data_IF_578726935709
#
_entry.id   IF_578726935709
#
_cell.length_a   1.000
_cell.length_b   1.000
_cell.length_c   1.000
_cell.angle_alpha   90.00
_cell.angle_beta   90.00
_cell.angle_gamma   90.00
#
_symmetry.space_group_name_H-M   'P 1'
#
loop_
_entity.id
_entity.type
_entity.pdbx_description
1 polymer ?
#
# COMPACT_ATOMS: atom_id res chain seq x y z
N UNK A 1 84.47 -22.28 7.47
CA UNK A 1 83.20 -21.83 6.63
C UNK A 1 82.45 -23.59 6.73
N UNK A 2 82.48 -24.54 7.78
CA UNK A 2 81.64 -25.85 7.96
C UNK A 2 80.47 -26.03 9.25
N UNK A 3 80.77 -25.40 10.14
CA UNK A 3 79.94 -24.72 11.26
C UNK A 3 78.44 -24.07 11.09
N UNK A 4 78.45 -23.20 10.06
CA UNK A 4 77.42 -22.67 9.74
C UNK A 4 76.13 -22.98 9.22
N UNK A 5 76.62 -24.47 7.90
CA UNK A 5 75.37 -25.07 7.19
C UNK A 5 74.45 -26.15 8.58
N UNK A 6 75.09 -26.69 9.58
CA UNK A 6 74.38 -27.64 10.45
C UNK A 6 73.35 -26.84 11.38
N UNK A 7 73.72 -25.20 11.54
CA UNK A 7 72.83 -24.81 12.26
C UNK A 7 71.53 -24.41 11.65
N UNK A 8 71.52 -23.69 10.58
CA UNK A 8 70.42 -24.06 9.29
C UNK A 8 69.68 -24.84 9.08
N UNK A 9 70.12 -26.42 9.13
CA UNK A 9 68.97 -27.16 8.70
C UNK A 9 68.23 -27.36 9.94
N UNK A 10 69.00 -27.16 11.40
CA UNK A 10 67.81 -27.95 12.58
C UNK A 10 66.88 -27.07 13.31
N UNK A 11 67.23 -25.75 12.64
CA UNK A 11 66.11 -24.73 12.84
C UNK A 11 65.05 -24.91 11.64
N UNK A 12 65.43 -25.05 10.44
CA UNK A 12 64.42 -25.70 9.89
C UNK A 12 63.40 -26.86 9.56
N UNK A 13 63.87 -27.89 10.77
CA UNK A 13 63.54 -29.26 11.08
C UNK A 13 62.45 -28.67 11.91
N UNK A 14 63.28 -27.92 13.09
CA UNK A 14 62.32 -27.47 14.36
C UNK A 14 60.95 -26.63 13.95
N UNK A 15 61.05 -25.71 13.02
CA UNK A 15 59.92 -24.87 12.56
C UNK A 15 58.63 -25.71 11.84
N UNK A 16 59.34 -27.16 11.10
CA UNK A 16 57.92 -27.85 10.92
C UNK A 16 56.97 -28.16 11.06
N UNK A 17 57.79 -29.15 12.52
CA UNK A 17 57.24 -30.13 13.61
C UNK A 17 56.65 -29.74 14.52
N UNK A 18 55.48 -28.19 14.28
CA UNK A 18 54.43 -27.41 15.22
C UNK A 18 53.65 -26.95 14.05
N UNK A 19 53.39 -27.32 13.34
CA UNK A 19 52.30 -27.03 12.20
C UNK A 19 51.42 -28.17 12.06
N UNK A 20 50.91 -29.29 12.78
CA UNK A 20 50.07 -30.09 12.98
C UNK A 20 48.92 -29.55 13.99
N UNK A 21 49.25 -28.29 14.36
CA UNK A 21 47.66 -27.68 14.74
C UNK A 21 46.93 -28.34 13.23
N UNK A 22 45.93 -29.37 13.52
CA UNK A 22 45.18 -29.80 13.09
C UNK A 22 43.62 -28.61 13.45
N UNK A 23 44.35 -27.35 12.04
CA UNK A 23 43.13 -26.70 12.64
C UNK A 23 41.27 -27.71 12.67
N UNK A 24 41.08 -27.54 13.43
CA UNK A 24 39.89 -28.11 13.78
C UNK A 24 38.81 -27.42 12.99
N UNK A 25 37.62 -28.08 12.33
CA UNK A 25 36.72 -27.57 12.14
C UNK A 25 36.32 -25.98 12.39
N UNK A 26 36.06 -25.17 11.90
CA UNK A 26 35.34 -23.75 12.94
C UNK A 26 33.63 -24.20 12.55
N UNK A 27 33.17 -23.78 13.66
CA UNK A 27 31.54 -23.97 13.56
C UNK A 27 31.34 -22.53 14.63
N UNK A 28 30.35 -21.82 13.51
CA UNK A 28 29.74 -20.85 14.47
C UNK A 28 28.70 -21.29 15.84
N UNK A 29 28.90 -20.35 16.81
CA UNK A 29 28.79 -20.74 18.24
C UNK A 29 27.86 -19.91 18.82
N UNK A 30 26.30 -19.54 18.81
CA UNK A 30 25.50 -18.83 19.29
C UNK A 30 24.01 -18.90 19.36
N UNK A 31 22.93 -18.64 20.21
CA UNK A 31 21.76 -18.81 20.24
C UNK A 31 21.04 -17.54 19.56
N UNK A 32 19.77 -17.90 19.75
CA UNK A 32 18.99 -16.12 19.48
C UNK A 32 18.76 -15.34 20.67
N UNK A 33 18.98 -15.47 21.31
CA UNK A 33 19.55 -14.37 22.62
C UNK A 33 20.44 -13.74 22.09
N UNK A 34 21.49 -13.90 20.62
CA UNK A 34 22.09 -13.06 20.40
C UNK A 34 21.66 -12.80 19.28
N UNK A 35 21.14 -11.51 18.36
CA UNK A 35 20.39 -10.90 17.22
C UNK A 35 21.36 -11.19 16.13
N UNK A 36 22.57 -10.96 16.36
CA UNK A 36 23.23 -11.98 15.33
C UNK A 36 23.37 -12.93 14.72
N UNK A 37 22.76 -14.17 15.83
CA UNK A 37 22.97 -15.42 15.39
C UNK A 37 21.55 -15.53 14.04
N UNK A 38 20.62 -14.98 14.19
CA UNK A 38 19.53 -14.59 13.70
C UNK A 38 19.96 -13.87 11.91
N UNK A 39 20.09 -12.89 12.57
CA UNK A 39 20.55 -11.48 11.17
C UNK A 39 21.26 -11.93 10.60
N UNK A 40 22.69 -11.86 11.21
CA UNK A 40 24.05 -11.83 10.79
C UNK A 40 25.10 -13.24 11.23
N UNK A 41 24.28 -13.78 10.85
CA UNK A 41 25.14 -15.46 11.65
C UNK A 41 26.92 -15.52 11.42
N UNK A 42 27.40 -14.61 10.42
CA UNK A 42 28.49 -14.54 9.68
C UNK A 42 29.64 -13.54 11.12
N UNK A 43 28.94 -12.61 11.53
CA UNK A 43 29.25 -11.78 12.29
C UNK A 43 29.74 -12.26 14.00
N UNK A 44 29.15 -13.26 14.08
CA UNK A 44 29.35 -14.20 15.43
C UNK A 44 30.69 -14.86 15.07
N UNK A 45 31.54 -14.87 16.24
CA UNK A 45 32.55 -15.84 16.65
C UNK A 45 32.46 -17.21 16.68
N UNK A 46 33.40 -17.65 15.52
CA UNK A 46 33.76 -19.25 15.37
C UNK A 46 34.05 -19.91 16.51
N UNK A 47 33.40 -21.15 16.78
CA UNK A 47 34.52 -21.87 17.92
C UNK A 47 34.97 -23.28 17.00
N UNK A 48 36.35 -23.39 17.72
CA UNK A 48 36.87 -25.11 16.94
C UNK A 48 36.21 -26.17 17.21
N UNK A 49 35.78 -27.16 16.86
CA UNK A 49 35.32 -27.70 16.97
C UNK A 49 35.52 -29.65 17.06
N UNK A 50 35.95 -30.36 17.79
CA UNK A 50 36.40 -31.81 17.85
C UNK A 50 35.83 -32.63 17.20
N UNK A 51 34.48 -32.38 16.56
CA UNK A 51 33.64 -33.06 15.72
C UNK A 51 33.94 -32.39 14.36
N UNK A 52 33.72 -32.98 13.34
CA UNK A 52 33.56 -32.50 11.72
C UNK A 52 32.14 -31.94 11.40
N UNK A 53 31.93 -31.47 12.14
CA UNK A 53 30.29 -31.36 11.99
C UNK A 53 29.67 -30.03 12.73
N UNK A 54 29.27 -28.76 11.94
CA UNK A 54 28.55 -27.86 12.04
C UNK A 54 27.23 -28.00 12.30
N UNK A 55 26.60 -27.50 13.28
CA UNK A 55 24.67 -27.48 13.25
C UNK A 55 24.39 -25.97 13.51
N UNK A 56 23.03 -25.75 12.84
CA UNK A 56 22.17 -25.03 13.03
C UNK A 56 20.32 -25.48 13.53
N UNK A 57 19.96 -25.54 14.51
CA UNK A 57 18.87 -26.33 14.71
C UNK A 57 17.87 -25.22 15.50
N UNK A 58 16.88 -25.09 15.90
CA UNK A 58 15.40 -24.84 16.48
C UNK A 58 14.87 -25.15 17.44
N UNK A 59 15.14 -25.29 18.55
CA UNK A 59 14.10 -25.73 19.26
C UNK A 59 12.60 -25.39 19.28
N UNK A 60 11.33 -26.20 20.08
CA UNK A 60 10.30 -26.06 20.35
C UNK A 60 9.51 -24.79 20.21
N UNK A 61 10.63 -23.84 21.50
CA UNK A 61 9.67 -22.86 21.45
C UNK A 61 10.48 -21.31 20.43
N UNK A 62 11.26 -22.13 19.16
CA UNK A 62 11.16 -21.23 18.72
C UNK A 62 13.28 -20.29 18.62
N UNK A 63 13.43 -20.92 19.92
CA UNK A 63 15.01 -20.86 19.87
C UNK A 63 16.10 -21.24 18.70
N UNK A 64 16.87 -20.63 18.28
CA UNK A 64 17.80 -21.12 17.27
C UNK A 64 18.91 -21.54 17.86
N UNK A 65 19.50 -22.17 17.80
CA UNK A 65 21.01 -22.38 18.18
C UNK A 65 21.93 -23.04 16.90
N UNK A 66 23.15 -22.24 17.35
CA UNK A 66 24.12 -22.49 16.48
C UNK A 66 25.41 -23.51 17.19
N UNK A 67 26.02 -24.54 16.32
CA UNK A 67 27.20 -24.86 17.53
C UNK A 67 27.89 -26.07 16.88
N UNK A 68 28.73 -26.67 17.56
CA UNK A 68 29.40 -28.04 17.18
C UNK A 68 28.44 -29.33 17.38
N UNK A 69 28.41 -30.13 17.30
CA UNK A 69 28.06 -31.75 17.16
C UNK A 69 28.89 -32.23 17.96
N UNK A 70 28.58 -32.83 19.05
CA UNK A 70 28.90 -34.01 20.00
C UNK A 70 30.16 -34.92 18.51
N UNK A 71 31.13 -34.99 19.55
CA UNK A 71 31.73 -36.29 18.75
C UNK A 71 31.34 -37.37 18.71
N UNK A 72 31.59 -37.76 17.76
CA UNK A 72 30.31 -39.52 16.75
C UNK A 72 29.28 -39.31 16.16
N UNK A 73 28.60 -37.98 16.65
CA UNK A 73 27.14 -37.60 16.32
C UNK A 73 27.24 -37.11 14.72
N UNK A 74 26.64 -37.86 13.75
CA UNK A 74 26.36 -37.27 12.44
C UNK A 74 25.53 -37.28 11.94
N UNK A 75 24.11 -37.17 12.64
CA UNK A 75 22.60 -36.59 12.96
C UNK A 75 22.47 -35.78 13.73
N UNK A 76 21.45 -35.12 13.38
CA UNK A 76 20.72 -34.36 14.06
C UNK A 76 19.38 -35.30 15.13
N UNK A 77 19.32 -34.88 16.32
CA UNK A 77 17.76 -36.11 16.41
C UNK A 77 16.59 -35.73 15.62
N UNK A 78 16.35 -34.60 15.55
CA UNK A 78 15.63 -34.05 14.55
C UNK A 78 15.97 -33.08 13.15
N UNK A 79 15.77 -34.00 11.71
CA UNK A 79 16.26 -33.69 10.76
C UNK A 79 15.44 -32.62 10.61
N UNK A 80 13.99 -32.04 10.55
CA UNK A 80 13.58 -31.50 10.19
C UNK A 80 13.65 -29.94 10.76
N UNK A 81 14.26 -29.94 12.35
CA UNK A 81 14.41 -28.47 12.96
C UNK A 81 16.15 -28.13 12.95
N UNK A 82 16.97 -29.44 12.11
CA UNK A 82 18.26 -29.29 12.32
C UNK A 82 19.08 -29.19 11.22
N UNK A 83 19.82 -28.90 10.77
CA UNK A 83 20.47 -28.21 9.72
C UNK A 83 22.08 -28.75 9.69
N UNK A 84 22.79 -29.66 9.52
CA UNK A 84 24.84 -30.20 9.56
C UNK A 84 25.29 -29.96 8.35
N UNK A 85 26.52 -29.45 8.96
CA UNK A 85 27.56 -29.13 7.28
C UNK A 85 28.71 -29.51 8.04
N UNK A 86 29.48 -29.44 7.31
CA UNK A 86 31.48 -30.02 7.45
C UNK A 86 32.18 -29.29 6.92
N UNK A 87 31.98 -27.77 6.78
CA UNK A 87 33.06 -26.89 6.49
C UNK A 87 32.63 -25.83 7.17
N UNK A 88 34.06 -24.62 7.24
CA UNK A 88 34.20 -23.98 8.11
C UNK A 88 33.49 -22.92 7.87
N UNK A 89 32.65 -22.43 9.37
CA UNK A 89 31.37 -21.80 9.43
C UNK A 89 30.39 -21.52 8.40
N UNK A 90 30.07 -23.31 8.09
CA UNK A 90 28.68 -23.54 7.46
C UNK A 90 27.64 -23.35 7.77
N UNK A 91 27.20 -23.28 9.07
CA UNK A 91 26.12 -23.19 9.57
C UNK A 91 25.84 -21.98 9.61
N UNK A 92 25.09 -21.38 8.36
CA UNK A 92 25.35 -20.25 8.32
C UNK A 92 23.63 -19.96 7.67
N UNK A 93 22.76 -21.25 7.68
CA UNK A 93 21.20 -21.62 7.24
C UNK A 93 20.37 -20.66 7.81
N UNK A 94 19.55 -19.76 6.78
CA UNK A 94 18.47 -18.92 7.22
C UNK A 94 17.41 -19.58 8.40
N UNK A 95 16.76 -18.93 8.49
CA UNK A 95 16.04 -19.19 9.29
C UNK A 95 14.24 -18.62 8.95
N UNK A 96 13.62 -19.50 8.58
CA UNK A 96 12.17 -18.76 8.47
C UNK A 96 10.79 -19.66 9.24
N UNK A 97 9.73 -18.55 8.84
CA UNK A 97 8.04 -19.58 9.75
C UNK A 97 8.18 -20.24 8.31
N UNK A 98 7.91 -21.19 9.43
CA UNK A 98 6.83 -22.64 8.44
C UNK A 98 5.70 -23.05 8.65
N UNK A 99 4.57 -22.40 8.10
CA UNK A 99 3.48 -22.92 8.60
C UNK A 99 2.24 -23.39 6.89
N UNK A 100 0.90 -23.92 6.68
CA UNK A 100 -0.07 -23.32 6.06
C UNK A 100 -1.33 -23.14 6.92
N UNK A 101 -2.07 -22.85 6.32
CA UNK A 101 -3.26 -22.45 6.51
C UNK A 101 -3.26 -21.17 7.61
N UNK A 102 -4.67 -20.98 8.18
CA UNK A 102 -4.71 -19.89 9.03
C UNK A 102 -3.65 -19.44 10.31
N UNK A 103 -3.25 -20.25 10.60
CA UNK A 103 -1.91 -19.58 12.01
C UNK A 103 -0.59 -19.48 11.37
N UNK A 104 -0.62 -19.32 9.69
CA UNK A 104 0.69 -18.53 9.08
C UNK A 104 0.07 -17.13 9.03
N UNK A 105 -0.98 -16.24 9.35
CA UNK A 105 -1.57 -15.02 9.30
C UNK A 105 -1.30 -14.52 10.48
N UNK A 106 -0.87 -15.09 11.49
CA UNK A 106 0.03 -14.56 13.28
C UNK A 106 1.30 -15.56 13.10
N UNK A 107 2.65 -15.59 12.91
CA UNK A 107 3.23 -16.45 13.07
C UNK A 107 3.76 -16.15 14.07
N UNK A 108 4.18 -17.40 15.00
CA UNK A 108 5.29 -17.35 16.61
C UNK A 108 6.44 -17.95 16.33
N UNK A 109 6.97 -17.75 17.30
CA UNK A 109 8.70 -18.21 17.14
C UNK A 109 8.36 -19.84 17.30
N UNK A 110 7.96 -20.61 17.34
CA UNK A 110 7.41 -22.29 18.13
C UNK A 110 7.55 -22.61 16.10
N UNK A 111 6.99 -21.97 15.11
CA UNK A 111 6.97 -21.94 13.88
C UNK A 111 8.27 -21.88 13.22
N UNK A 112 9.37 -21.05 13.71
CA UNK A 112 10.38 -21.17 13.11
C UNK A 112 11.21 -22.64 12.71
N UNK A 113 11.68 -22.54 11.01
CA UNK A 113 12.45 -23.91 11.17
C UNK A 113 13.96 -23.46 10.03
N UNK A 114 14.84 -23.94 10.26
CA UNK A 114 15.92 -23.69 9.72
C UNK A 114 15.87 -24.50 8.21
N UNK A 115 16.23 -23.65 7.13
CA UNK A 115 16.44 -24.23 5.71
C UNK A 115 17.52 -25.14 5.42
N UNK A 116 16.70 -25.78 4.43
CA UNK A 116 18.21 -26.93 4.19
C UNK A 116 19.46 -26.30 3.49
N UNK A 117 19.28 -25.50 3.08
CA UNK A 117 20.44 -24.89 2.61
C UNK A 117 20.69 -23.48 2.52
N UNK A 118 22.18 -23.05 2.77
CA UNK A 118 22.36 -21.58 3.23
C UNK A 118 22.26 -20.60 1.80
N UNK A 119 22.09 -21.16 0.67
CA UNK A 119 21.39 -20.15 -0.26
C UNK A 119 20.05 -19.79 -0.42
N UNK A 120 19.45 -20.79 0.63
CA UNK A 120 17.23 -20.74 0.80
C UNK A 120 17.25 -19.26 1.44
N UNK A 121 16.11 -18.88 0.83
CA UNK A 121 15.58 -17.68 0.93
C UNK A 121 13.98 -18.08 1.93
N UNK A 122 13.43 -16.95 2.35
CA UNK A 122 12.16 -17.43 3.29
C UNK A 122 11.33 -16.53 1.94
N UNK A 123 9.58 -17.70 1.62
CA UNK A 123 8.67 -17.14 0.85
C UNK A 123 7.24 -17.28 2.09
N UNK A 124 6.27 -16.59 1.48
CA UNK A 124 4.86 -16.49 1.79
C UNK A 124 4.11 -16.07 0.45
N UNK A 125 3.36 -17.45 0.55
CA UNK A 125 2.45 -17.47 -0.49
C UNK A 125 0.61 -17.06 0.16
N UNK A 126 -0.26 -16.75 -0.36
CA UNK A 126 -1.84 -16.70 0.61
C UNK A 126 -2.24 -15.81 -0.90
N UNK A 127 -3.61 -16.13 -0.20
CA UNK A 127 -4.72 -15.89 -1.14
C UNK A 127 -5.66 -14.78 0.19
N UNK A 128 -5.92 -15.28 1.01
CA UNK A 128 -6.72 -15.01 2.24
C UNK A 128 -5.65 -14.72 3.36
N UNK A 129 -6.43 -14.23 4.73
CA UNK A 129 -5.87 -14.52 5.79
C UNK A 129 -5.65 -16.23 6.41
N UNK A 130 -7.13 -16.68 5.97
CA UNK A 130 -7.12 -18.33 6.36
C UNK A 130 -6.49 -19.27 5.08
N UNK A 131 -5.76 -18.79 4.58
CA UNK A 131 -5.27 -19.61 2.88
C UNK A 131 -3.67 -18.63 2.99
N UNK A 132 -2.76 -19.10 3.95
CA UNK A 132 -1.45 -18.74 3.76
C UNK A 132 -0.20 -20.00 3.94
N UNK A 133 0.63 -19.66 3.06
CA UNK A 133 1.92 -20.69 3.68
C UNK A 133 3.34 -19.62 3.87
N UNK A 134 3.89 -20.39 4.43
CA UNK A 134 5.13 -19.78 4.85
C UNK A 134 6.61 -20.80 4.78
N UNK A 135 7.49 -20.54 4.04
CA UNK A 135 8.44 -21.75 3.88
C UNK A 135 9.77 -21.49 3.79
N UNK A 136 10.64 -21.99 3.38
CA UNK A 136 11.92 -22.08 2.71
C UNK A 136 12.32 -22.45 1.49
N UNK A 137 12.42 -21.67 0.42
CA UNK A 137 12.44 -21.93 -0.89
C UNK A 137 13.36 -23.27 -1.23
N UNK A 138 14.13 -23.61 -1.02
CA UNK A 138 14.68 -25.42 -0.81
C UNK A 138 13.45 -26.23 -0.10
N UNK A 139 12.15 -26.02 0.29
CA UNK A 139 11.93 -27.37 0.82
C UNK A 139 10.81 -27.74 -0.63
N UNK A 140 11.34 -28.82 -0.33
CA UNK A 140 10.51 -30.32 -1.24
C UNK A 140 9.11 -30.31 -1.40
N UNK A 141 8.79 -30.28 0.10
CA UNK A 141 7.57 -31.22 0.44
C UNK A 141 6.70 -29.92 0.09
N UNK A 142 6.80 -28.60 -0.21
CA UNK A 142 5.40 -28.07 -0.43
C UNK A 142 5.38 -28.16 -2.30
N UNK A 143 4.09 -28.30 -2.20
CA UNK A 143 3.07 -28.60 -3.43
C UNK A 143 3.32 -26.92 -4.33
N UNK A 144 2.69 -26.07 -3.36
CA UNK A 144 3.12 -25.08 -4.27
C UNK A 144 4.61 -23.97 -3.37
N UNK A 145 4.88 -23.62 -4.82
CA UNK A 145 6.47 -22.62 -4.44
C UNK A 145 5.70 -21.46 -4.91
N UNK A 146 6.47 -20.11 -4.62
CA UNK A 146 7.30 -18.87 -5.12
C UNK A 146 7.77 -19.38 -6.36
N UNK A 147 7.49 -19.28 -7.80
CA UNK A 147 8.40 -19.29 -8.53
C UNK A 147 9.58 -18.42 -8.62
N UNK A 148 10.82 -18.58 -8.90
CA UNK A 148 12.17 -18.09 -8.68
C UNK A 148 12.39 -16.64 -9.10
N UNK A 149 11.74 -16.24 -10.22
CA UNK A 149 11.79 -14.98 -10.90
C UNK A 149 10.43 -13.75 -10.01
N UNK A 150 9.83 -14.49 -8.72
CA UNK A 150 8.51 -13.54 -8.37
C UNK A 150 7.45 -12.84 -8.99
N UNK A 151 6.94 -13.10 -10.15
CA UNK A 151 5.95 -12.27 -11.22
C UNK A 151 4.81 -12.70 -10.42
N UNK A 152 4.49 -13.22 -9.49
CA UNK A 152 2.77 -13.81 -9.15
C UNK A 152 2.69 -13.16 -7.97
N UNK A 153 1.90 -12.39 -8.40
CA UNK A 153 0.95 -11.17 -7.39
C UNK A 153 0.86 -11.95 -6.35
N UNK A 154 0.82 -12.92 -5.75
CA UNK A 154 0.37 -14.06 -4.62
C UNK A 154 1.78 -14.65 -4.04
N UNK A 155 2.75 -14.07 -4.35
CA UNK A 155 3.86 -14.20 -3.26
C UNK A 155 5.23 -13.63 -3.31
N UNK A 156 5.61 -13.58 -2.06
CA UNK A 156 6.74 -12.84 -1.45
C UNK A 156 7.73 -13.71 -1.44
N UNK A 157 8.92 -13.22 -1.70
CA UNK A 157 10.31 -13.64 -1.50
C UNK A 157 11.33 -12.76 -1.13
N UNK A 158 12.18 -13.30 -0.23
CA UNK A 158 12.96 -12.00 0.91
C UNK A 158 14.08 -12.89 1.67
N UNK A 159 15.29 -12.51 1.85
CA UNK A 159 16.14 -13.10 2.29
C UNK A 159 16.81 -12.97 3.14
N UNK A 160 16.53 -12.30 4.42
CA UNK A 160 17.05 -12.31 5.71
C UNK A 160 15.89 -13.11 6.66
N UNK A 161 16.95 -13.34 7.91
CA UNK A 161 16.25 -14.55 9.02
C UNK A 161 14.82 -13.73 9.42
N UNK A 162 13.69 -14.46 9.26
CA UNK A 162 12.11 -14.04 9.97
C UNK A 162 11.09 -13.06 9.48
N UNK A 163 11.97 -12.95 7.88
CA UNK A 163 11.37 -11.97 6.74
C UNK A 163 10.10 -11.68 6.68
N UNK A 164 9.90 -13.26 6.16
CA UNK A 164 8.14 -13.65 6.08
C UNK A 164 7.27 -13.95 7.31
N UNK A 165 7.50 -12.85 8.38
CA UNK A 165 6.27 -12.61 8.99
C UNK A 165 5.24 -11.90 8.87
N UNK A 166 5.02 -11.37 8.14
CA UNK A 166 4.07 -10.45 7.51
C UNK A 166 3.05 -10.59 7.68
N UNK A 167 1.42 -10.72 8.07
CA UNK A 167 0.27 -10.87 8.22
C UNK A 167 -0.48 -10.66 6.71
N UNK A 168 -1.21 -11.53 6.10
CA UNK A 168 -1.95 -11.17 4.71
C UNK A 168 -2.15 -9.76 4.80
N UNK A 169 -3.03 -9.41 5.35
CA UNK A 169 -3.17 -7.83 5.46
C UNK A 169 -2.41 -7.31 7.02
N UNK A 170 -2.11 -6.18 6.31
CA UNK A 170 -1.43 -4.80 7.51
C UNK A 170 -1.88 -3.54 7.24
N UNK A 171 -1.81 -2.64 8.21
CA UNK A 171 -1.90 -1.18 8.25
C UNK A 171 -0.45 -1.05 7.57
N UNK A 172 -0.20 -0.34 7.02
CA UNK A 172 1.13 0.34 6.41
C UNK A 172 0.77 2.11 5.48
N UNK A 173 1.32 2.78 6.23
CA UNK A 173 1.02 4.19 5.64
C UNK A 173 -0.46 4.91 5.99
N UNK A 174 -0.92 5.42 5.64
CA UNK A 174 -2.16 6.33 5.97
C UNK A 174 -2.42 7.95 4.61
N UNK A 175 -3.76 7.34 4.38
CA UNK A 175 -3.87 8.44 3.54
C UNK A 175 -5.61 9.36 3.71
N UNK A 176 -6.00 10.61 3.07
CA UNK A 176 -7.38 10.72 2.76
C UNK A 176 -7.79 9.82 2.45
N UNK A 177 -9.11 9.34 2.91
CA UNK A 177 -9.98 8.25 1.86
C UNK A 177 -11.60 8.78 1.74
N UNK A 178 -12.00 9.22 0.51
CA UNK A 178 -13.05 9.46 0.66
C UNK A 178 -13.88 9.77 -1.21
N UNK A 179 -14.90 9.27 -1.25
CA UNK A 179 -15.64 9.48 -2.62
C UNK A 179 -15.42 10.57 -3.49
N UNK A 180 -15.75 11.58 -2.44
CA UNK A 180 -15.51 12.71 -2.97
C UNK A 180 -15.59 14.06 -2.26
N UNK A 181 -14.30 14.15 -1.92
CA UNK A 181 -14.04 15.34 -1.04
C UNK A 181 -13.26 16.34 -2.00
N UNK A 182 -13.95 17.50 -2.39
CA UNK A 182 -13.06 18.29 -3.37
C UNK A 182 -12.40 19.74 -2.09
N UNK A 183 -13.14 19.78 -1.05
CA UNK A 183 -12.32 20.64 -0.32
C UNK A 183 -10.85 20.35 0.29
N UNK A 184 -10.33 20.82 0.53
CA UNK A 184 -9.12 21.01 1.42
C UNK A 184 -9.23 19.73 3.06
N UNK A 185 -8.64 19.25 2.87
CA UNK A 185 -8.56 18.01 3.87
C UNK A 185 -7.56 17.93 5.64
N UNK A 186 -7.68 18.01 6.50
CA UNK A 186 -6.95 18.13 7.38
C UNK A 186 -6.16 16.82 7.33
N UNK A 187 -4.86 16.77 7.35
CA UNK A 187 -3.69 15.64 7.93
C UNK A 187 -3.93 14.93 8.36
N UNK A 188 -4.67 15.23 9.66
CA UNK A 188 -5.25 14.23 10.99
C UNK A 188 -6.33 13.42 10.78
N UNK A 189 -7.13 14.21 9.47
CA UNK A 189 -8.51 12.82 9.11
C UNK A 189 -7.90 11.95 8.39
N UNK A 190 -6.65 11.46 8.12
CA UNK A 190 -6.28 10.51 7.52
C UNK A 190 -6.42 9.13 7.75
N UNK A 191 -6.71 8.43 7.25
CA UNK A 191 -6.88 6.71 7.78
C UNK A 191 -5.88 5.50 7.36
N UNK A 192 -5.53 4.77 7.97
CA UNK A 192 -4.53 3.94 8.12
C UNK A 192 -4.84 2.99 6.50
N UNK A 193 -3.80 2.82 5.79
CA UNK A 193 -3.72 2.32 4.49
C UNK A 193 -3.60 0.75 4.70
N UNK A 194 -4.37 -0.40 4.47
CA UNK A 194 -4.37 -2.01 4.43
C UNK A 194 -3.91 -2.35 3.03
N UNK A 195 -2.87 -2.81 3.42
CA UNK A 195 -2.17 -3.46 2.49
C UNK A 195 -1.74 -4.77 2.22
N UNK A 196 -1.99 -5.85 1.62
CA UNK A 196 -1.39 -6.99 1.40
C UNK A 196 0.28 -7.67 1.53
N UNK A 197 0.47 -8.45 2.37
CA UNK A 197 1.68 -9.15 2.54
C UNK A 197 2.52 -8.72 1.59
N UNK A 198 2.42 -9.11 -0.03
CA UNK A 198 3.64 -8.91 -1.06
C UNK A 198 3.72 -7.88 -1.72
N UNK A 199 2.86 -6.62 -0.35
CA UNK A 199 2.79 -5.04 -1.50
C UNK A 199 3.56 -4.47 -0.42
N UNK A 200 4.06 -3.41 -0.89
CA UNK A 200 4.31 -2.16 -0.33
C UNK A 200 3.86 -0.72 -0.28
N UNK A 201 3.65 -0.13 0.57
CA UNK A 201 3.01 1.21 0.71
C UNK A 201 3.48 2.32 -0.26
N UNK A 202 2.97 2.73 -1.72
CA UNK A 202 3.35 3.42 -2.22
C UNK A 202 2.87 4.68 -2.70
N UNK A 203 1.32 5.07 -1.64
CA UNK A 203 1.39 6.15 -2.24
C UNK A 203 0.03 6.26 -1.29
N UNK A 204 -0.65 7.86 -1.70
CA UNK A 204 -2.18 8.30 -1.98
C UNK A 204 -2.31 8.81 -3.19
N UNK A 205 -3.77 8.57 -3.32
CA UNK A 205 -4.37 9.70 -4.55
C UNK A 205 -5.11 10.48 -4.65
N UNK A 206 -5.62 11.49 -5.37
CA UNK A 206 -6.52 12.35 -5.74
C UNK A 206 -7.09 12.13 -7.13
N UNK A 207 -8.11 11.91 -7.57
CA UNK A 207 -8.79 11.86 -8.81
C UNK A 207 -9.44 12.89 -9.15
N UNK A 208 -9.40 13.63 -10.46
CA UNK A 208 -10.20 14.62 -10.86
C UNK A 208 -11.69 14.60 -10.40
N UNK A 209 -12.30 13.75 -10.07
CA UNK A 209 -13.76 13.75 -9.32
C UNK A 209 -13.66 13.82 -7.86
N UNK A 210 -12.46 13.86 -7.71
CA UNK A 210 -12.22 14.15 -6.18
C UNK A 210 -12.40 13.00 -5.41
N UNK A 211 -12.23 12.36 -5.97
CA UNK A 211 -12.12 10.51 -4.89
C UNK A 211 -10.57 10.43 -4.76
N UNK A 212 -10.31 10.06 -3.20
CA UNK A 212 -8.93 10.04 -2.65
C UNK A 212 -9.07 8.48 -1.74
N UNK A 213 -7.82 8.42 -1.70
CA UNK A 213 -7.83 7.14 -1.02
C UNK A 213 -6.09 6.62 -1.23
N UNK A 214 -5.78 5.49 -0.83
CA UNK A 214 -4.41 4.39 -0.64
C UNK A 214 -4.65 3.77 -2.25
N UNK A 215 -3.30 4.38 -2.91
CA UNK A 215 -2.46 3.98 -4.14
C UNK A 215 -2.77 2.77 -4.65
N UNK A 216 -2.25 1.77 -3.19
CA UNK A 216 -2.57 0.26 -3.47
C UNK A 216 -3.69 -0.13 -3.72
N UNK A 217 -4.66 0.67 -3.40
CA UNK A 217 -5.94 0.03 -3.44
C UNK A 217 -7.13 0.80 -4.40
N UNK A 218 -6.13 1.32 -5.39
CA UNK A 218 -6.76 1.77 -6.72
C UNK A 218 -6.32 0.78 -7.83
N UNK A 219 -7.25 0.49 -8.62
CA UNK A 219 -7.12 -0.67 -9.92
C UNK A 219 -6.66 0.09 -11.03
N UNK A 220 -5.41 -0.58 -11.63
CA UNK A 220 -4.67 0.00 -12.59
C UNK A 220 -3.48 1.54 -11.86
N UNK A 221 -3.75 1.52 -10.69
CA UNK A 221 -2.70 2.53 -10.13
C UNK A 221 -3.32 4.14 -10.69
N UNK A 222 -2.30 5.43 -10.32
CA UNK A 222 -3.13 6.35 -10.80
C UNK A 222 -1.34 6.98 -12.04
N UNK A 223 -2.15 6.27 -12.86
CA UNK A 223 -0.86 5.94 -14.42
C UNK A 223 -1.52 7.40 -15.46
N UNK A 224 -2.42 7.89 -15.52
CA UNK A 224 -2.65 9.41 -16.22
C UNK A 224 -2.77 10.40 -15.38
N UNK A 225 -1.74 11.29 -15.10
CA UNK A 225 -1.57 12.63 -14.34
C UNK A 225 -2.29 13.49 -14.86
N UNK A 226 -3.47 13.39 -16.31
CA UNK A 226 -4.62 14.51 -15.99
C UNK A 226 -5.70 14.09 -15.23
N UNK A 227 -6.32 12.55 -15.09
CA UNK A 227 -7.37 12.09 -14.25
C UNK A 227 -7.35 11.89 -12.42
N UNK A 228 -5.82 12.02 -12.35
CA UNK A 228 -5.01 11.48 -10.95
C UNK A 228 -3.64 11.46 -10.80
N UNK A 229 -3.81 12.40 -9.55
CA UNK A 229 -2.42 12.55 -8.74
C UNK A 229 -2.40 12.06 -7.56
N UNK A 230 -0.75 11.53 -7.57
CA UNK A 230 -0.42 10.99 -6.60
C UNK A 230 0.82 11.61 -5.72
N UNK A 231 0.87 10.87 -4.72
CA UNK A 231 1.81 11.33 -3.59
C UNK A 231 2.49 10.48 -2.70
N UNK A 232 3.81 10.58 -1.86
CA UNK A 232 4.19 9.59 -1.14
C UNK A 232 4.32 9.56 0.23
N UNK A 233 3.77 10.49 0.75
CA UNK A 233 4.08 10.37 2.00
C UNK A 233 2.79 10.38 2.78
N UNK A 234 2.63 10.01 4.00
CA UNK A 234 1.30 9.91 4.75
C UNK A 234 0.77 11.21 4.56
N UNK A 235 -0.64 11.17 3.94
CA UNK A 235 -1.35 11.99 4.62
C UNK A 235 -1.48 13.03 3.52
N UNK A 236 -0.42 12.69 2.24
CA UNK A 236 0.01 13.54 1.01
C UNK A 236 -1.32 14.58 0.75
N UNK A 237 -2.29 13.55 0.46
CA UNK A 237 -3.41 14.02 -0.21
C UNK A 237 -4.33 14.70 0.35
N UNK A 238 -4.14 16.19 1.09
CA UNK A 238 -4.63 17.08 1.48
C UNK A 238 -5.30 18.08 0.76
N UNK A 239 -4.31 18.73 -0.32
CA UNK A 239 -4.70 19.62 -1.16
C UNK A 239 -6.60 19.42 -1.69
N UNK A 240 -6.89 21.04 -1.88
CA UNK A 240 -8.12 20.79 -2.52
C UNK A 240 -8.33 20.31 -3.99
N UNK A 241 -9.18 19.83 -4.48
CA UNK A 241 -9.20 19.85 -5.81
C UNK A 241 -9.80 20.58 -6.43
N UNK A 242 -9.68 20.70 -7.83
CA UNK A 242 -10.12 22.12 -8.39
C UNK A 242 -11.82 22.04 -8.07
N UNK A 243 -11.85 23.21 -7.47
CA UNK A 243 -13.53 23.43 -7.18
C UNK A 243 -14.06 23.87 -8.69
N UNK A 244 -15.20 23.20 -9.13
CA UNK A 244 -16.04 23.40 -10.48
C UNK A 244 -17.59 23.06 -10.36
N UNK A 245 -18.24 23.52 -11.22
CA UNK A 245 -19.31 24.19 -11.28
C UNK A 245 -19.92 23.61 -12.97
N UNK A 246 -21.32 23.74 -12.89
CA UNK A 246 -21.66 23.08 -14.20
C UNK A 246 -22.01 24.06 -14.81
N UNK A 247 -21.90 24.25 -16.00
CA UNK A 247 -21.72 25.83 -16.74
C UNK A 247 -22.48 25.41 -18.01
N UNK A 248 -23.10 25.47 -17.99
CA UNK A 248 -24.36 25.38 -19.12
C UNK A 248 -25.22 26.54 -19.42
N UNK A 249 -26.14 26.61 -20.65
CA UNK A 249 -27.77 27.11 -20.96
C UNK A 249 -28.42 26.65 -21.56
N UNK A 250 -29.94 26.72 -20.78
CA UNK A 250 -31.01 25.54 -21.48
C UNK A 250 -31.12 25.69 -22.58
N UNK A 251 -31.07 26.50 -23.49
CA UNK A 251 -31.19 26.11 -24.98
C UNK A 251 -30.12 25.95 -25.46
N UNK A 252 -28.83 25.83 -25.07
CA UNK A 252 -27.74 25.28 -25.89
C UNK A 252 -27.33 23.61 -25.18
N UNK A 253 -27.12 23.67 -23.83
CA UNK A 253 -27.50 22.37 -23.82
C UNK A 253 -28.40 21.04 -23.00
N UNK A 254 -28.76 20.38 -23.52
CA UNK A 254 -29.55 19.18 -23.39
C UNK A 254 -29.53 19.01 -22.02
N UNK A 255 -30.42 18.90 -20.95
CA UNK A 255 -30.36 18.75 -19.29
C UNK A 255 -29.83 19.76 -18.43
N UNK A 256 -29.58 20.89 -18.98
CA UNK A 256 -28.95 22.31 -18.31
C UNK A 256 -30.18 22.34 -17.34
N UNK A 257 -31.58 22.55 -17.95
CA UNK A 257 -32.56 23.31 -17.38
C UNK A 257 -32.87 22.32 -15.85
N UNK A 258 -32.73 20.84 -16.11
CA UNK A 258 -33.05 19.82 -15.07
C UNK A 258 -31.78 19.61 -14.37
N UNK A 259 -30.91 19.98 -14.50
CA UNK A 259 -29.77 19.52 -13.62
C UNK A 259 -28.90 18.37 -14.07
N UNK A 260 -30.15 17.18 -14.43
CA UNK A 260 -29.93 15.92 -14.90
C UNK A 260 -29.09 15.54 -16.32
N UNK A 261 -28.57 14.82 -16.31
CA UNK A 261 -27.87 13.97 -17.49
C UNK A 261 -25.90 13.68 -17.43
N UNK A 262 -25.93 12.67 -17.98
CA UNK A 262 -24.42 11.92 -17.58
C UNK A 262 -23.10 12.55 -17.94
N UNK A 263 -23.19 13.88 -18.56
CA UNK A 263 -22.30 14.94 -19.31
C UNK A 263 -22.62 16.40 -19.25
N UNK A 264 -23.20 16.79 -18.26
CA UNK A 264 -23.22 18.56 -17.86
C UNK A 264 -21.87 18.94 -18.51
N UNK A 265 -21.55 19.91 -19.24
CA UNK A 265 -20.14 20.41 -18.97
C UNK A 265 -20.13 21.53 -17.68
N UNK A 266 -18.55 21.16 -17.17
CA UNK A 266 -18.40 21.45 -15.95
C UNK A 266 -16.98 22.52 -16.02
N UNK A 267 -16.86 23.61 -15.42
CA UNK A 267 -15.77 24.78 -15.24
C UNK A 267 -14.84 24.60 -14.13
N UNK A 268 -13.62 24.89 -14.00
CA UNK A 268 -13.27 25.03 -12.93
C UNK A 268 -13.37 26.38 -12.01
N UNK A 269 -13.84 27.37 -10.79
CA UNK A 269 -14.30 28.25 -10.33
C UNK A 269 -13.06 28.68 -9.55
N UNK A 270 -12.27 29.31 -9.25
CA UNK A 270 -10.93 29.63 -8.31
C UNK A 270 -11.70 30.69 -7.21
N UNK A 271 -13.08 30.85 -7.04
CA UNK A 271 -13.37 31.37 -6.10
C UNK A 271 -14.81 30.79 -5.10
N UNK A 272 -15.06 29.26 -5.24
CA UNK A 272 -15.28 28.23 -4.66
C UNK A 272 -16.95 28.15 -4.79
N UNK A 273 -17.58 29.30 -5.93
CA UNK A 273 -18.66 29.12 -5.51
C UNK A 273 -19.64 29.09 -7.00
N UNK A 274 -20.78 27.91 -7.13
CA UNK A 274 -21.74 27.90 -8.15
C UNK A 274 -22.58 28.76 -7.84
N UNK A 275 -23.46 29.21 -9.21
CA UNK A 275 -24.74 29.36 -9.26
C UNK A 275 -25.74 29.36 -9.99
N UNK A 276 -26.85 28.71 -10.29
CA UNK A 276 -27.82 28.51 -10.64
C UNK A 276 -29.17 29.60 -11.03
N UNK A 277 -29.67 29.92 -12.10
CA UNK A 277 -30.95 31.02 -11.83
C UNK A 277 -31.69 30.94 -13.31
N UNK A 278 -32.54 31.89 -13.39
CA UNK A 278 -33.64 31.76 -14.66
C UNK A 278 -33.52 33.42 -15.08
N UNK A 279 -32.95 33.62 -15.97
CA UNK A 279 -32.85 34.87 -17.11
C UNK A 279 -33.32 34.91 -18.17
N UNK A 280 -34.87 35.67 -18.18
CA UNK A 280 -35.60 35.84 -19.95
C UNK A 280 -35.60 34.48 -20.16
N UNK A 281 -36.69 33.77 -19.27
CA UNK A 281 -36.87 32.30 -19.45
C UNK A 281 -36.04 31.36 -19.41
N UNK A 282 -34.58 31.47 -19.33
CA UNK A 282 -33.43 30.87 -19.76
C UNK A 282 -32.81 30.34 -18.38
N UNK A 283 -32.57 28.77 -18.09
CA UNK A 283 -31.96 28.57 -16.92
C UNK A 283 -30.52 28.25 -17.59
N UNK A 284 -29.40 29.19 -16.47
CA UNK A 284 -27.93 29.55 -16.77
C UNK A 284 -27.50 29.03 -15.55
N UNK A 285 -26.09 28.12 -15.71
CA UNK A 285 -25.61 27.76 -14.71
C UNK A 285 -23.96 28.09 -14.92
N UNK A 286 -23.31 28.41 -13.44
CA UNK A 286 -22.20 28.70 -13.93
C UNK A 286 -21.08 28.80 -12.89
N UNK A 287 -19.66 29.07 -12.67
CA UNK A 287 -19.33 29.91 -11.38
C UNK A 287 -19.74 31.23 -10.92
N UNK A 288 -19.75 31.96 -10.22
CA UNK A 288 -20.53 33.09 -9.42
C UNK A 288 -19.76 34.41 -10.21
N UNK A 289 -18.12 33.93 -10.10
CA UNK A 289 -17.48 34.70 -11.46
C UNK A 289 -17.43 35.05 -12.48
N UNK A 290 -18.58 34.17 -13.60
CA UNK A 290 -18.60 34.27 -15.22
C UNK A 290 -19.50 35.10 -15.29
N UNK A 291 -20.64 35.18 -14.23
CA UNK A 291 -21.49 35.85 -14.29
C UNK A 291 -21.66 37.43 -14.81
N UNK A 292 -22.08 37.85 -14.77
CA UNK A 292 -22.04 39.51 -15.10
C UNK A 292 -22.22 40.05 -13.71
N UNK A 293 -21.86 41.39 -13.57
CA UNK A 293 -22.24 42.18 -12.11
C UNK A 293 -23.74 42.02 -11.72
N UNK A 294 -24.44 42.10 -12.45
CA UNK A 294 -25.80 42.20 -12.48
C UNK A 294 -26.17 40.98 -12.01
N UNK A 295 -25.74 39.86 -12.83
CA UNK A 295 -25.98 38.57 -12.17
C UNK A 295 -25.78 38.11 -11.29
N UNK A 296 -24.66 38.36 -10.46
CA UNK A 296 -23.96 37.75 -9.02
C UNK A 296 -24.72 39.10 -8.16
N UNK A 297 -25.05 40.40 -8.22
CA UNK A 297 -25.92 40.78 -7.51
C UNK A 297 -27.10 40.65 -7.23
N UNK A 298 -28.13 39.85 -8.01
CA UNK A 298 -29.57 39.48 -8.06
C UNK A 298 -29.35 38.08 -7.38
N UNK A 299 -28.26 37.82 -7.78
CA UNK A 299 -28.09 36.10 -7.05
C UNK A 299 -27.28 36.18 -5.11
N UNK A 300 -26.62 36.90 -5.19
CA UNK A 300 -26.41 37.19 -3.80
C UNK A 300 -27.27 37.93 -3.18
N UNK A 301 -28.47 38.89 -3.39
CA UNK A 301 -29.57 39.28 -2.70
C UNK A 301 -30.36 38.70 -3.19
N UNK A 302 -30.44 37.61 -3.66
CA UNK A 302 -31.77 36.48 -4.04
C UNK A 302 -33.06 37.27 -4.98
N UNK A 303 -32.27 38.19 -5.81
CA UNK A 303 -33.23 38.97 -6.13
C UNK A 303 -34.86 38.12 -7.00
N UNK A 304 -36.07 38.40 -6.65
CA UNK A 304 -37.02 37.59 -7.55
C UNK A 304 -37.17 38.52 -8.78
N UNK A 305 -37.65 38.12 -10.40
CA UNK A 305 -37.77 36.57 -10.67
C UNK A 305 -36.79 35.73 -11.10
N UNK A 306 -35.44 35.75 -10.60
CA UNK A 306 -34.54 35.42 -11.03
C UNK A 306 -34.48 34.14 -10.91
N UNK A 307 -34.79 33.85 -9.40
CA UNK A 307 -34.35 32.49 -8.62
C UNK A 307 -33.56 32.05 -8.59
N UNK A 308 -32.13 33.06 -8.29
CA UNK A 308 -30.72 32.35 -8.57
C UNK A 308 -30.43 32.05 -6.97
N UNK A 309 -29.89 30.78 -7.22
CA UNK A 309 -29.25 29.94 -6.06
C UNK A 309 -27.63 29.89 -5.83
N UNK A 310 -26.98 30.14 -4.69
CA UNK A 310 -25.61 30.01 -5.00
C UNK A 310 -25.20 29.00 -4.10
N UNK A 311 -24.23 27.91 -4.56
CA UNK A 311 -23.30 26.83 -3.55
C UNK A 311 -21.94 26.75 -3.16
N UNK A 312 -21.69 26.48 -2.61
CA UNK A 312 -19.99 26.34 -2.09
C UNK A 312 -19.30 24.81 -2.07
N UNK A 313 -20.15 24.00 -2.78
CA UNK A 313 -19.55 22.75 -2.82
C UNK A 313 -19.61 22.39 -4.16
N UNK A 314 -18.70 21.66 -4.99
CA UNK A 314 -18.26 21.55 -6.00
C UNK A 314 -19.42 20.55 -6.91
N UNK A 315 -19.77 21.24 -8.09
CA UNK A 315 -21.00 20.82 -9.13
C UNK A 315 -22.45 20.73 -8.13
N UNK A 316 -22.68 21.59 -6.86
CA UNK A 316 -23.48 21.29 -6.42
C UNK A 316 -24.72 22.65 -6.97
N UNK A 317 -24.90 23.21 -8.51
CA UNK A 317 -25.48 24.03 -8.72
C UNK A 317 -26.19 22.92 -9.82
N UNK A 318 -26.73 22.15 -9.43
CA UNK A 318 -27.66 20.54 -9.91
C UNK A 318 -29.13 20.67 -10.11
N UNK A 319 -29.62 21.34 -8.84
CA UNK A 319 -31.02 21.30 -8.72
C UNK A 319 -31.98 21.82 -9.82
N UNK A 320 -32.90 21.14 -10.64
CA UNK A 320 -33.75 21.75 -11.15
C UNK A 320 -34.75 22.74 -11.37
N UNK A 321 -34.60 23.79 -12.00
CA UNK A 321 -35.39 24.94 -12.09
C UNK A 321 -36.94 24.70 -12.21
N UNK A 322 -37.80 24.28 -11.35
CA UNK A 322 -38.87 23.46 -10.82
C UNK A 322 -40.04 24.55 -12.07
N UNK A 323 -40.53 24.30 -12.80
CA UNK A 323 -40.99 25.50 -13.13
C UNK A 323 -42.58 25.51 -12.16
N UNK A 324 -42.97 25.65 -11.10
CA UNK A 324 -44.00 26.15 -10.19
C UNK A 324 -43.93 27.38 -10.39
N UNK A 325 -43.29 28.13 -10.66
CA UNK A 325 -42.92 29.84 -10.27
C UNK A 325 -43.70 30.47 -12.03
N UNK A 326 -43.76 29.54 -13.00
CA UNK A 326 -43.82 30.57 -14.51
C UNK A 326 -45.57 30.34 -15.28
N UNK A 327 -46.11 29.02 -14.42
CA UNK A 327 -47.65 29.12 -14.96
C UNK A 327 -48.06 30.64 -14.48
N UNK A 328 -48.04 30.82 -13.32
CA UNK A 328 -48.84 31.96 -12.15
C UNK A 328 -48.51 33.65 -13.16
N UNK A 329 -47.45 33.84 -14.16
CA UNK A 329 -47.41 35.12 -14.92
C UNK A 329 -47.79 34.82 -16.23
N UNK A 330 -48.28 34.02 -16.90
CA UNK A 330 -48.99 33.34 -17.96
C UNK A 330 -50.39 33.43 -18.08
N UNK A 331 -51.18 33.60 -16.65
CA UNK A 331 -52.40 33.00 -16.42
C UNK A 331 -52.90 34.50 -16.31
N UNK A 332 -52.50 35.09 -15.71
CA UNK A 332 -53.50 36.48 -15.09
C UNK A 332 -54.04 37.65 -16.25
N UNK A 333 -52.96 37.68 -16.88
CA UNK A 333 -52.75 38.53 -18.22
C UNK A 333 -54.30 37.88 -19.54
N UNK A 334 -54.14 36.73 -19.57
CA UNK A 334 -55.20 36.51 -20.58
C UNK A 334 -56.55 36.00 -19.71
N UNK A 335 -56.55 36.01 -18.13
CA UNK A 335 -58.12 35.90 -17.36
C UNK A 335 -58.97 37.43 -17.85
N UNK A 336 -58.04 38.30 -17.56
CA UNK A 336 -58.50 39.67 -17.13
C UNK A 336 -59.49 39.98 -18.65
N UNK A 337 -58.28 39.61 -20.29
CA UNK A 337 -59.14 40.22 -20.91
C UNK A 337 -60.75 39.35 -21.28
N UNK A 338 -60.41 38.09 -20.80
CA UNK A 338 -61.87 37.30 -20.94
C UNK A 338 -63.13 37.63 -20.27
N UNK A 339 -62.92 38.20 -18.76
CA UNK A 339 -63.71 39.24 -18.12
C UNK A 339 -64.57 40.18 -18.79
N UNK A 340 -63.58 40.98 -19.42
CA UNK A 340 -63.78 41.83 -20.35
C UNK A 340 -64.99 41.92 -21.45
N UNK A 341 -64.88 40.77 -21.82
CA UNK A 341 -65.85 40.73 -23.25
C UNK A 341 -67.10 40.02 -22.14
N UNK A 342 -67.46 39.46 -21.26
CA UNK A 342 -68.41 38.93 -21.07
C UNK A 342 -69.11 40.26 -20.34
N UNK A 343 -68.44 40.92 -19.69
CA UNK A 343 -69.34 42.15 -18.94
C UNK A 343 -69.98 43.09 -20.30
N UNK A 344 -69.46 42.97 -21.72
CA UNK A 344 -69.83 43.87 -22.29
C UNK A 344 -71.62 43.73 -23.23
N UNK A 345 -72.03 42.22 -22.83
CA UNK A 345 -72.64 41.95 -23.36
C UNK A 345 -73.75 41.31 -22.40
N UNK A 346 -73.99 41.93 -21.25
CA UNK A 346 -74.89 42.16 -20.58
C UNK A 346 -75.87 43.17 -19.98
#
# INVERSE_FOLDING_TARGET
MRGLNLIIAVITTLVVTQLDSSLGLQCLSCSSTDANCLTNPSSVTGVDCSSNNCFTATAANGTVSRGCLPDGQTTCTDSTSCQICNTDKCNTNTVCYKCTGESCNTVTDAMLAVCSTDTSKCYTTGWSATNMTRSCTADTTQTYKCPADATDPSCSICSTAQCNKVAYQREEGSCITCPNCVEAQEASAGQACTILYNQTFTGCYTTTAGARGCLNNLEGGCTDATTCQSCTANNCNTAAGPFKCIACLSNEVSGCWTGEGTELPSVDCANGTCFSGVWNGLGVRNCITAGSELMQYQCINKVEPYRCQTCTTSLCNKDSFNGSGSLSQMGVVGLFLGLLVVLRSA
#
